data_IF_280810361107
#
_entry.id   IF_280810361107
#
_cell.length_a   1.000
_cell.length_b   1.000
_cell.length_c   1.000
_cell.angle_alpha   90.00
_cell.angle_beta   90.00
_cell.angle_gamma   90.00
#
_symmetry.space_group_name_H-M   'P 1'
#
loop_
_entity.id
_entity.type
_entity.pdbx_description
1 polymer ?
#
# COMPACT_ATOMS: atom_id res chain seq x y z
N UNK A 1 -5.45 -18.81 -35.45
CA UNK A 1 -5.07 -19.43 -34.62
C UNK A 1 -3.58 -18.80 -34.13
N UNK A 2 -2.67 -18.37 -34.50
CA UNK A 2 -1.59 -17.80 -34.16
C UNK A 2 -2.05 -16.82 -32.90
N UNK A 3 -2.66 -15.91 -33.43
CA UNK A 3 -3.43 -14.60 -32.48
C UNK A 3 -3.94 -14.45 -31.36
N UNK A 4 -4.31 -15.87 -30.92
CA UNK A 4 -4.98 -16.53 -30.05
C UNK A 4 -4.20 -17.17 -28.73
N UNK A 5 -3.22 -18.14 -29.23
CA UNK A 5 -1.63 -18.33 -28.44
C UNK A 5 -1.02 -17.77 -28.20
N UNK A 6 -1.31 -16.18 -29.04
CA UNK A 6 0.08 -15.07 -28.67
C UNK A 6 -1.21 -14.49 -27.23
N UNK A 7 -2.22 -14.06 -27.34
CA UNK A 7 -2.82 -13.78 -26.61
C UNK A 7 -2.95 -14.64 -24.78
N UNK A 8 -3.56 -15.97 -25.16
CA UNK A 8 -3.07 -16.96 -24.29
C UNK A 8 -1.76 -16.47 -23.61
N UNK A 9 -0.80 -16.97 -24.02
CA UNK A 9 0.64 -16.30 -24.00
C UNK A 9 0.68 -15.76 -22.61
N UNK A 10 0.34 -13.88 -23.28
CA UNK A 10 0.77 -12.78 -22.38
C UNK A 10 -0.31 -13.13 -21.25
N UNK A 11 -1.60 -13.54 -21.31
CA UNK A 11 -2.31 -13.56 -20.17
C UNK A 11 -1.93 -14.72 -19.02
N UNK A 12 -0.87 -15.92 -19.28
CA UNK A 12 -0.75 -16.87 -18.77
C UNK A 12 0.70 -15.99 -18.35
N UNK A 13 1.67 -15.33 -18.62
CA UNK A 13 2.63 -14.61 -18.32
C UNK A 13 2.54 -13.87 -16.76
N UNK A 14 1.31 -12.75 -17.88
CA UNK A 14 0.92 -11.81 -16.27
C UNK A 14 0.25 -12.32 -15.58
N UNK A 15 0.13 -13.48 -15.34
CA UNK A 15 -0.98 -14.38 -14.11
C UNK A 15 0.54 -14.61 -13.60
N UNK A 16 1.10 -15.19 -14.16
CA UNK A 16 2.24 -15.54 -13.36
C UNK A 16 3.05 -14.57 -12.58
N UNK A 17 3.28 -13.33 -13.20
CA UNK A 17 3.76 -12.12 -12.82
C UNK A 17 2.78 -11.60 -11.52
N UNK A 18 1.87 -11.52 -11.81
CA UNK A 18 1.16 -10.54 -10.99
C UNK A 18 0.81 -11.84 -8.74
N UNK A 19 0.63 -12.85 -9.73
CA UNK A 19 0.71 -14.45 -8.65
C UNK A 19 2.09 -14.22 -7.27
N UNK A 20 3.41 -13.78 -8.58
CA UNK A 20 4.89 -13.49 -8.06
C UNK A 20 4.83 -12.46 -6.73
N UNK A 21 4.44 -11.01 -7.68
CA UNK A 21 4.45 -9.97 -7.15
C UNK A 21 3.28 -9.67 -5.66
N UNK A 22 2.44 -10.61 -5.70
CA UNK A 22 1.09 -10.78 -4.52
C UNK A 22 2.28 -11.32 -3.18
N UNK A 23 2.80 -12.73 -4.32
CA UNK A 23 3.54 -13.60 -2.59
C UNK A 23 4.97 -12.41 -2.16
N UNK A 24 5.39 -11.79 -2.85
CA UNK A 24 6.59 -10.90 -2.66
C UNK A 24 6.08 -9.78 -1.85
N UNK A 25 5.11 -9.46 -1.78
CA UNK A 25 4.23 -8.54 -1.05
C UNK A 25 3.97 -8.84 0.25
N UNK A 26 3.25 -10.13 0.37
CA UNK A 26 2.94 -10.94 1.75
C UNK A 26 4.40 -10.93 2.63
N UNK A 27 5.20 -11.77 1.53
CA UNK A 27 6.43 -12.22 2.29
C UNK A 27 7.39 -10.74 2.80
N UNK A 28 7.20 -10.00 1.88
CA UNK A 28 7.82 -8.75 2.96
C UNK A 28 7.61 -8.40 3.93
N UNK A 29 6.41 -8.39 3.86
CA UNK A 29 5.25 -7.96 5.24
C UNK A 29 5.55 -8.55 6.07
N UNK A 30 6.01 -9.36 6.28
CA UNK A 30 6.08 -11.04 7.03
C UNK A 30 6.86 -10.99 7.28
N UNK A 31 8.31 -10.61 7.03
CA UNK A 31 9.33 -10.36 7.54
C UNK A 31 9.57 -9.59 8.22
N UNK A 32 8.80 -7.61 7.79
CA UNK A 32 9.28 -7.01 8.25
C UNK A 32 7.76 -5.69 8.18
N UNK A 33 6.64 -6.09 9.02
CA UNK A 33 5.58 -5.88 8.96
C UNK A 33 5.71 -3.49 9.42
N UNK A 34 6.66 -3.24 9.35
CA UNK A 34 6.95 -1.49 9.87
C UNK A 34 7.39 -0.99 8.48
N UNK A 35 8.29 -1.81 7.77
CA UNK A 35 8.87 -1.22 6.49
C UNK A 35 8.22 -0.43 5.56
N UNK A 36 6.99 0.15 6.02
CA UNK A 36 6.13 0.15 4.66
C UNK A 36 5.13 1.51 4.98
N UNK A 37 4.93 2.55 4.05
CA UNK A 37 4.74 3.86 3.99
C UNK A 37 3.21 3.89 5.35
N UNK A 38 2.65 2.89 4.84
CA UNK A 38 1.37 3.22 6.21
C UNK A 38 1.54 3.28 7.30
N UNK A 39 3.15 2.75 7.93
CA UNK A 39 3.69 2.77 9.27
C UNK A 39 3.52 4.01 9.45
N UNK A 40 4.23 5.01 8.63
CA UNK A 40 4.19 6.23 9.28
C UNK A 40 2.75 7.57 8.52
N UNK A 41 1.87 6.91 8.21
CA UNK A 41 0.46 7.61 8.03
C UNK A 41 -0.49 7.35 9.60
N UNK A 42 0.28 6.35 10.27
CA UNK A 42 -0.83 5.28 11.12
C UNK A 42 0.02 6.37 12.46
N UNK A 43 1.09 6.33 12.45
CA UNK A 43 1.95 6.96 13.59
C UNK A 43 1.70 8.65 13.43
N UNK A 44 1.42 8.62 12.23
CA UNK A 44 1.06 10.35 12.32
C UNK A 44 -0.17 10.91 12.40
N UNK A 45 -1.02 9.75 12.27
CA UNK A 45 -2.72 10.20 12.91
C UNK A 45 -2.87 9.82 14.31
N UNK A 46 -2.16 9.26 14.98
CA UNK A 46 -2.11 8.96 16.52
C UNK A 46 -1.65 10.20 16.85
N UNK A 47 -0.13 10.90 16.58
CA UNK A 47 0.25 11.68 16.85
C UNK A 47 -0.48 12.66 16.47
N UNK A 48 -0.99 13.41 15.73
CA UNK A 48 -2.32 14.37 15.76
C UNK A 48 -3.13 14.29 16.78
N UNK A 49 -3.93 12.82 17.16
CA UNK A 49 -4.51 12.45 18.30
C UNK A 49 -4.29 13.19 19.74
N UNK A 50 -3.11 12.91 19.76
CA UNK A 50 -2.68 12.70 20.82
C UNK A 50 -2.37 14.07 21.35
N UNK A 51 -0.83 15.03 20.57
CA UNK A 51 -0.84 15.63 20.29
C UNK A 51 -0.82 17.02 19.74
N UNK A 52 -2.38 17.22 19.12
CA UNK A 52 -2.25 18.17 17.91
C UNK A 52 -1.71 18.37 16.78
N UNK A 53 -2.43 18.48 15.81
CA UNK A 53 -1.94 18.28 13.77
C UNK A 53 -1.01 19.35 13.50
N UNK A 54 -0.68 20.49 14.90
CA UNK A 54 0.90 21.08 14.31
C UNK A 54 1.97 20.70 14.85
N UNK A 55 2.21 19.54 15.40
CA UNK A 55 3.22 18.54 15.58
C UNK A 55 3.70 16.90 14.77
N UNK A 56 2.92 17.20 13.62
CA UNK A 56 2.95 16.25 12.45
C UNK A 56 4.55 16.15 12.32
N UNK A 57 5.35 17.22 12.61
CA UNK A 57 6.39 17.15 11.60
C UNK A 57 7.63 16.88 12.68
N UNK A 58 7.37 17.12 13.95
CA UNK A 58 7.74 16.65 15.00
C UNK A 58 8.21 15.51 15.32
N UNK A 59 10.18 15.51 15.13
CA UNK A 59 10.76 13.76 14.88
C UNK A 59 10.45 13.25 16.39
N UNK A 60 10.75 13.83 17.45
CA UNK A 60 10.40 13.00 18.32
C UNK A 60 9.06 12.37 18.95
N UNK A 61 8.20 13.56 18.78
CA UNK A 61 6.94 12.96 18.78
C UNK A 61 6.38 11.93 17.86
N UNK A 62 7.69 11.39 16.59
CA UNK A 62 6.97 10.58 15.45
C UNK A 62 7.68 9.14 16.41
N UNK A 63 8.84 9.48 16.43
CA UNK A 63 9.47 7.89 17.47
C UNK A 63 8.92 7.70 18.45
N UNK A 64 8.13 8.64 19.14
CA UNK A 64 7.34 7.90 20.40
C UNK A 64 6.19 7.40 19.46
N UNK A 65 5.80 7.64 18.73
CA UNK A 65 4.61 6.98 18.47
C UNK A 65 4.69 5.99 17.39
N UNK A 66 5.69 5.75 16.89
CA UNK A 66 6.53 4.74 16.12
C UNK A 66 7.20 3.49 17.30
N UNK A 67 7.84 3.83 18.40
CA UNK A 67 7.92 3.18 19.92
C UNK A 67 6.83 2.12 20.34
N UNK A 68 5.64 3.56 20.02
CA UNK A 68 4.25 3.05 20.85
C UNK A 68 3.64 1.64 20.46
N UNK A 69 3.93 1.39 19.13
CA UNK A 69 3.54 0.47 18.07
C UNK A 69 3.97 -0.47 17.77
N UNK A 70 5.29 -0.31 18.56
CA UNK A 70 5.86 -1.68 18.57
C UNK A 70 7.02 -1.83 17.36
N UNK A 71 7.66 -0.64 16.14
CA UNK A 71 8.03 -0.29 15.87
C UNK A 71 9.31 -0.65 15.58
N UNK A 72 10.46 -1.26 15.40
CA UNK A 72 12.29 -1.04 15.19
C UNK A 72 12.70 0.09 14.42
N UNK A 73 11.86 1.14 13.92
CA UNK A 73 12.36 1.89 12.79
C UNK A 73 12.17 3.27 13.71
N UNK A 74 14.01 3.75 13.30
CA UNK A 74 14.39 5.02 14.32
C UNK A 74 14.06 6.48 12.95
N UNK A 75 13.34 7.14 13.29
CA UNK A 75 12.72 8.48 12.95
C UNK A 75 14.32 8.98 12.31
N UNK A 76 14.35 9.09 11.01
CA UNK A 76 15.70 9.58 10.44
C UNK A 76 14.86 10.72 9.21
N UNK A 77 16.34 10.79 8.50
CA UNK A 77 16.19 11.94 7.21
C UNK A 77 14.97 11.28 6.12
N UNK A 78 15.11 10.35 5.92
CA UNK A 78 14.86 9.35 5.05
C UNK A 78 13.38 8.30 5.20
N UNK A 79 13.74 7.86 6.93
CA UNK A 79 12.57 7.00 7.02
C UNK A 79 11.50 8.08 8.40
N UNK A 80 10.32 9.40 8.31
CA UNK A 80 9.67 9.72 8.66
C UNK A 80 8.29 10.44 7.95
N UNK A 81 7.06 10.44 8.97
CA UNK A 81 6.39 11.32 7.93
C UNK A 81 6.19 12.83 7.13
N UNK A 82 6.12 12.55 5.96
CA UNK A 82 6.42 13.74 5.21
C UNK A 82 5.25 14.18 4.55
N UNK A 83 4.38 13.07 4.88
CA UNK A 83 2.71 13.61 3.56
C UNK A 83 2.36 14.74 4.16
N UNK A 84 1.48 15.34 3.29
CA UNK A 84 0.34 16.32 3.83
C UNK A 84 -0.57 15.94 4.66
N UNK A 85 -1.20 16.76 5.78
CA UNK A 85 -1.70 16.18 7.00
C UNK A 85 -3.37 15.67 6.58
N UNK A 86 -3.87 15.99 5.31
CA UNK A 86 -4.92 15.17 4.90
C UNK A 86 -4.64 14.10 4.96
N UNK A 87 -3.46 13.21 4.40
CA UNK A 87 -3.50 12.12 4.84
C UNK A 87 -3.54 10.94 6.31
N UNK A 88 -2.77 12.11 7.17
CA UNK A 88 -2.93 11.73 8.51
C UNK A 88 -4.33 11.98 8.47
N UNK A 89 -5.31 12.46 8.72
CA UNK A 89 -6.63 12.77 8.92
C UNK A 89 -7.88 11.13 8.41
N UNK A 90 -7.06 11.11 6.74
CA UNK A 90 -7.77 9.52 6.18
C UNK A 90 -7.21 8.59 7.06
N UNK A 91 -6.13 8.28 7.65
CA UNK A 91 -5.84 7.06 8.06
C UNK A 91 -6.34 7.23 9.85
N UNK A 92 -6.82 8.60 10.05
CA UNK A 92 -7.80 8.53 11.77
C UNK A 92 -8.24 7.21 12.09
N UNK A 93 -9.25 7.03 11.35
CA UNK A 93 -10.55 6.05 11.73
C UNK A 93 -9.96 4.82 11.97
N UNK A 94 -8.29 4.21 10.96
CA UNK A 94 -7.85 2.88 11.13
C UNK A 94 -6.86 2.98 12.65
N UNK A 95 -6.86 4.26 12.89
CA UNK A 95 -6.13 4.24 14.53
C UNK A 95 -6.79 3.72 15.74
N UNK A 96 -8.23 3.33 15.22
CA UNK A 96 -9.21 2.70 16.16
C UNK A 96 -8.76 0.80 16.59
N UNK A 97 -7.94 0.27 15.31
CA UNK A 97 -7.85 -1.19 15.15
C UNK A 97 -6.47 -1.45 15.30
N UNK A 98 -6.13 -2.11 15.81
CA UNK A 98 -4.45 -2.83 16.49
C UNK A 98 -3.58 -2.60 14.36
N UNK A 99 -2.80 -1.94 14.83
CA UNK A 99 -1.74 -1.87 13.76
C UNK A 99 -1.97 -2.54 12.21
N UNK A 100 -1.84 -4.38 12.72
CA UNK A 100 -1.69 -5.23 11.53
C UNK A 100 -3.09 -5.33 10.68
N UNK A 101 -4.22 -5.01 11.11
CA UNK A 101 -5.71 -4.98 10.86
C UNK A 101 -6.14 -3.74 10.24
N UNK A 102 -5.43 -2.70 10.77
CA UNK A 102 -5.50 -1.60 10.19
C UNK A 102 -4.87 -1.15 8.84
N UNK A 103 -3.58 -2.07 8.82
CA UNK A 103 -2.45 -2.11 7.68
C UNK A 103 -3.53 -2.93 6.51
N UNK A 104 -4.27 -4.04 6.98
CA UNK A 104 -4.73 -4.86 5.54
C UNK A 104 -5.99 -4.18 5.12
N UNK A 105 -7.15 -3.71 6.17
CA UNK A 105 -7.73 -3.04 5.77
C UNK A 105 -7.76 -1.79 4.86
N UNK A 106 -6.41 -1.02 5.07
CA UNK A 106 -5.83 0.18 3.97
C UNK A 106 -5.49 -0.45 2.65
N UNK A 107 -4.44 -1.41 3.32
CA UNK A 107 -4.18 -2.27 1.54
C UNK A 107 -5.53 -2.83 0.69
N UNK A 108 -6.25 -3.34 1.54
CA UNK A 108 -7.58 -3.75 0.72
C UNK A 108 -8.49 -2.89 0.05
N UNK A 109 -8.52 -1.60 1.13
CA UNK A 109 -9.19 -0.39 -0.12
C UNK A 109 -7.99 0.13 -1.09
N UNK A 110 -6.95 0.41 -0.80
CA UNK A 110 -6.36 0.66 -1.84
C UNK A 110 -6.46 -0.11 -3.14
N UNK A 111 -5.78 -1.70 -2.62
CA UNK A 111 -6.29 -2.50 -4.34
C UNK A 111 -8.01 -2.65 -4.51
N UNK A 112 -9.00 -2.06 -3.57
CA UNK A 112 -10.82 -1.76 -4.53
C UNK A 112 -10.67 -0.50 -5.01
N UNK A 113 -10.16 0.58 -4.58
CA UNK A 113 -9.60 1.63 -5.55
C UNK A 113 -9.03 1.58 -7.06
N UNK A 114 -8.35 0.80 -6.78
CA UNK A 114 -7.20 0.79 -7.77
C UNK A 114 -8.48 -0.19 -9.01
N UNK A 115 -8.73 -1.14 -8.28
CA UNK A 115 -9.93 -1.95 -9.35
C UNK A 115 -11.22 -1.26 -9.92
N UNK A 116 -11.33 -0.35 -8.62
CA UNK A 116 -12.76 0.43 -9.57
C UNK A 116 -12.01 2.06 -10.34
N UNK A 117 -10.55 2.16 -10.09
CA UNK A 117 -10.23 3.43 -11.20
C UNK A 117 -10.49 2.45 -12.12
N UNK A 118 -9.57 1.54 -12.88
CA UNK A 118 -9.28 0.54 -13.56
C UNK A 118 -10.67 0.18 -14.33
N UNK A 119 -12.05 -0.20 -13.49
CA UNK A 119 -13.20 -0.36 -14.19
C UNK A 119 -13.75 0.86 -14.72
N UNK A 120 -13.87 2.07 -14.44
CA UNK A 120 -13.91 3.21 -14.22
C UNK A 120 -13.12 3.73 -16.09
N UNK A 121 -12.19 3.71 -15.67
CA UNK A 121 -11.34 3.96 -16.72
C UNK A 121 -10.89 3.60 -18.22
N UNK A 122 -11.01 2.26 -17.83
CA UNK A 122 -10.22 0.90 -19.19
C UNK A 122 -11.47 1.15 -20.11
N UNK A 123 -10.85 1.74 -21.17
CA UNK A 123 -12.08 1.73 -22.38
C UNK A 123 -12.34 -0.31 -22.50
N UNK A 124 -13.29 -0.60 -23.63
CA UNK A 124 -13.64 -1.77 -24.49
C UNK A 124 -13.92 -2.66 -23.26
N UNK A 125 -14.21 -3.86 -23.90
CA UNK A 125 -14.66 -5.42 -23.41
C UNK A 125 -14.43 -5.81 -22.19
N UNK A 126 -15.07 -6.68 -21.60
CA UNK A 126 -14.90 -6.85 -20.00
C UNK A 126 -13.69 -8.24 -20.20
N UNK A 127 -12.97 -8.88 -21.12
CA UNK A 127 -12.01 -9.85 -21.50
C UNK A 127 -10.85 -9.26 -21.39
N UNK A 128 -10.88 -7.96 -22.42
CA UNK A 128 -9.58 -7.00 -22.40
C UNK A 128 -9.03 -6.06 -21.15
N UNK A 129 -10.60 -5.63 -20.51
CA UNK A 129 -9.57 -5.31 -19.15
C UNK A 129 -9.37 -5.85 -18.14
N UNK A 130 -9.65 -7.10 -18.00
CA UNK A 130 -8.94 -8.21 -17.33
C UNK A 130 -7.26 -8.27 -17.64
N UNK A 131 -7.34 -8.70 -18.33
CA UNK A 131 -6.00 -9.27 -19.67
C UNK A 131 -5.16 -7.92 -19.28
N UNK A 132 -5.43 -6.48 -19.31
CA UNK A 132 -4.36 -5.11 -18.94
C UNK A 132 -4.29 -5.00 -17.77
N UNK A 133 -5.60 -4.97 -16.80
CA UNK A 133 -5.23 -5.08 -15.02
C UNK A 133 -4.36 -6.31 -14.66
N UNK A 134 -4.38 -7.34 -15.50
CA UNK A 134 -3.09 -8.54 -14.87
C UNK A 134 -2.00 -7.90 -15.01
N UNK A 135 -1.98 -7.63 -16.53
CA UNK A 135 -0.72 -7.03 -16.91
C UNK A 135 0.33 -5.84 -16.15
N UNK A 136 -0.99 -5.15 -15.55
CA UNK A 136 -0.33 -4.05 -15.19
C UNK A 136 0.03 -4.26 -13.62
N UNK A 137 -0.73 -5.17 -12.98
CA UNK A 137 -0.47 -5.78 -11.40
C UNK A 137 1.01 -6.09 -12.00
N UNK A 138 1.56 -6.57 -12.98
CA UNK A 138 2.41 -8.08 -13.17
C UNK A 138 3.58 -7.20 -13.01
N UNK A 139 3.60 -5.72 -13.79
CA UNK A 139 4.42 -4.80 -14.55
C UNK A 139 4.67 -3.83 -13.51
N UNK A 140 4.61 -3.78 -12.14
CA UNK A 140 4.95 -3.20 -11.21
C UNK A 140 6.55 -3.95 -10.96
N UNK A 141 7.33 -2.78 -11.19
CA UNK A 141 9.16 -3.01 -10.70
C UNK A 141 9.08 -3.64 -9.64
N UNK A 142 9.51 -4.65 -8.95
CA UNK A 142 9.81 -5.17 -7.96
C UNK A 142 11.57 -4.35 -7.77
N UNK A 143 11.12 -3.29 -6.79
CA UNK A 143 12.04 -2.47 -6.41
C UNK A 143 13.27 -3.07 -5.41
N UNK A 144 14.40 -3.50 -6.03
CA UNK A 144 15.52 -3.88 -5.48
C UNK A 144 15.90 -2.93 -3.80
#
# INVERSE_FOLDING_TARGET
MRRNLAVAGAAAAAGVSAVYSLWLWVSSYAADNFHNDFTFYYAAARLGLAHGWSHLYDLRLQQEQLDAIGSHITVAQLARYVSPPPLAWLVTPLTLLPYQVAYWLWSALLVGALVLAWHLAAPGSGRARVIFLVAAIGWLPGRR
#
